data_IF_436289350836
#
_entry.id   IF_436289350836
#
_cell.length_a   1.000
_cell.length_b   1.000
_cell.length_c   1.000
_cell.angle_alpha   90.00
_cell.angle_beta   90.00
_cell.angle_gamma   90.00
#
_symmetry.space_group_name_H-M   'P 1'
#
loop_
_entity.id
_entity.type
_entity.pdbx_description
1 polymer ?
#
# COMPACT_ATOMS: atom_id res chain seq x y z
N UNK A 1 8.05 12.55 -10.82
CA UNK A 1 7.02 11.64 -11.30
C UNK A 1 6.32 11.50 -9.85
N UNK A 2 5.32 11.27 -10.00
CA UNK A 2 4.17 11.65 -8.75
C UNK A 2 4.29 10.32 -7.81
N UNK A 3 3.95 9.21 -8.85
CA UNK A 3 4.44 7.52 -8.18
C UNK A 3 5.35 7.42 -7.85
N UNK A 4 6.60 7.36 -7.57
CA UNK A 4 7.87 7.48 -6.97
C UNK A 4 8.65 7.66 -5.80
N UNK A 5 7.58 9.12 -5.43
CA UNK A 5 7.67 9.75 -4.23
C UNK A 5 6.46 8.68 -3.16
N UNK A 6 5.58 7.45 -3.49
CA UNK A 6 4.89 6.43 -2.78
C UNK A 6 5.56 5.59 -2.70
N UNK A 7 6.94 5.00 -3.19
CA UNK A 7 7.21 3.97 -2.96
C UNK A 7 7.90 3.67 -1.06
N UNK A 8 7.82 5.00 -0.64
CA UNK A 8 8.14 4.33 0.61
C UNK A 8 6.77 3.47 1.38
N UNK A 9 5.64 3.93 0.97
CA UNK A 9 4.42 3.63 1.68
C UNK A 9 4.15 4.11 2.87
N UNK A 10 3.86 2.96 3.45
CA UNK A 10 3.44 3.44 5.16
C UNK A 10 4.37 2.27 6.08
N UNK A 11 6.23 2.29 5.64
CA UNK A 11 6.31 1.06 5.91
C UNK A 11 7.87 1.89 6.71
N UNK A 12 8.11 1.83 7.33
CA UNK A 12 9.65 1.94 8.46
C UNK A 12 10.36 2.05 7.78
N UNK A 13 10.50 1.73 6.42
CA UNK A 13 11.68 1.70 5.65
C UNK A 13 13.43 2.61 5.44
N UNK A 14 14.21 2.13 5.95
CA UNK A 14 15.00 3.30 6.05
C UNK A 14 15.79 3.92 5.40
N UNK A 15 16.34 3.11 4.27
CA UNK A 15 16.69 3.65 3.05
C UNK A 15 15.83 3.74 1.98
N UNK A 16 16.02 4.33 0.83
CA UNK A 16 15.01 3.45 -0.20
C UNK A 16 16.12 4.06 -1.51
N UNK A 17 16.77 3.60 -2.27
CA UNK A 17 17.13 4.08 -4.04
C UNK A 17 15.70 3.93 -5.09
N UNK A 18 15.88 4.90 -5.83
CA UNK A 18 15.41 4.96 -6.84
C UNK A 18 15.89 5.71 -7.88
N UNK A 19 15.61 5.05 -8.94
CA UNK A 19 16.35 5.39 -10.27
C UNK A 19 15.59 4.95 -11.36
N UNK A 20 14.49 6.49 -11.89
CA UNK A 20 14.36 6.72 -13.37
C UNK A 20 14.14 6.98 -14.59
N UNK A 21 13.99 6.20 -15.22
CA UNK A 21 14.73 5.84 -16.61
C UNK A 21 13.96 6.17 -17.64
N UNK A 22 13.05 7.40 -18.56
CA UNK A 22 12.48 7.90 -19.59
C UNK A 22 13.11 7.20 -20.65
N UNK A 23 12.39 6.20 -21.50
CA UNK A 23 12.78 5.90 -22.55
C UNK A 23 12.06 6.20 -23.60
N UNK A 24 12.15 6.75 -24.70
CA UNK A 24 11.60 6.92 -26.05
C UNK A 24 11.51 5.73 -26.89
N UNK A 25 10.37 5.71 -27.32
CA UNK A 25 10.07 4.57 -27.94
C UNK A 25 8.99 4.70 -29.45
N UNK A 26 8.52 3.93 -29.71
CA UNK A 26 7.66 4.39 -31.22
C UNK A 26 6.05 3.93 -30.77
N UNK A 27 6.21 3.94 -30.08
CA UNK A 27 4.62 3.92 -29.21
C UNK A 27 3.82 5.59 -28.87
N UNK A 28 2.48 5.40 -28.71
CA UNK A 28 2.15 6.43 -27.89
C UNK A 28 2.50 7.10 -26.51
N UNK A 29 2.80 8.03 -26.32
CA UNK A 29 3.29 8.60 -25.34
C UNK A 29 2.75 8.40 -23.91
N UNK A 30 2.83 7.58 -22.62
CA UNK A 30 2.23 7.60 -21.22
C UNK A 30 2.04 9.04 -20.91
N UNK A 31 1.14 8.82 -20.46
CA UNK A 31 0.15 10.39 -19.61
C UNK A 31 -0.11 10.10 -18.31
N UNK A 32 -0.38 10.66 -17.86
CA UNK A 32 -1.23 10.71 -16.85
C UNK A 32 -2.45 10.31 -17.06
N UNK A 33 -2.96 8.82 -15.74
CA UNK A 33 -4.07 8.87 -15.92
C UNK A 33 -4.70 8.89 -14.35
N UNK A 34 -5.96 8.46 -14.18
CA UNK A 34 -6.41 9.06 -12.18
C UNK A 34 -5.92 8.59 -11.21
N UNK A 35 -4.68 9.30 -10.92
CA UNK A 35 -3.50 8.94 -9.58
C UNK A 35 -2.16 8.89 -10.15
N UNK A 36 -2.07 9.08 -11.01
CA UNK A 36 -1.01 9.75 -12.21
C UNK A 36 -0.01 8.43 -11.29
N UNK A 37 0.51 7.68 -11.17
CA UNK A 37 1.38 6.67 -10.91
C UNK A 37 1.33 6.30 -9.27
N UNK A 38 0.84 6.60 -8.31
CA UNK A 38 0.14 6.42 -7.47
C UNK A 38 -0.06 4.93 -7.28
N UNK A 39 -1.12 4.83 -8.10
CA UNK A 39 -2.17 3.18 -8.17
C UNK A 39 -0.94 2.35 -8.33
N UNK A 40 -0.23 2.73 -9.40
CA UNK A 40 1.18 1.98 -9.56
C UNK A 40 2.37 1.31 -8.62
N UNK A 41 2.27 2.27 -8.10
CA UNK A 41 3.51 2.71 -6.80
C UNK A 41 2.73 1.58 -5.42
N UNK A 42 1.56 2.13 -5.65
CA UNK A 42 0.90 0.75 -4.19
C UNK A 42 0.76 -0.50 -4.64
N UNK A 43 0.52 -0.84 -6.06
CA UNK A 43 0.77 -2.19 -6.45
C UNK A 43 2.11 -2.55 -6.42
N UNK A 44 2.92 -2.25 -6.58
CA UNK A 44 4.43 -2.62 -6.89
C UNK A 44 4.67 -3.04 -5.44
N UNK A 45 4.46 -1.74 -4.45
CA UNK A 45 5.05 -1.95 -3.34
C UNK A 45 3.99 -3.19 -2.48
N UNK A 46 3.07 -3.07 -2.20
CA UNK A 46 2.01 -4.20 -2.06
C UNK A 46 2.20 -5.56 -1.92
N UNK A 47 2.61 -5.90 -3.54
CA UNK A 47 2.96 -7.02 -3.93
C UNK A 47 4.10 -7.50 -3.78
N UNK A 48 4.95 -6.36 -3.73
CA UNK A 48 6.27 -7.04 -2.93
C UNK A 48 6.41 -7.44 -1.67
N UNK A 49 5.80 -6.12 -0.88
CA UNK A 49 5.51 -6.76 0.98
C UNK A 49 4.26 -8.35 0.80
N UNK A 50 3.65 -8.37 0.03
CA UNK A 50 3.32 -9.77 -0.06
C UNK A 50 4.09 -11.23 -0.30
N UNK A 51 5.02 -10.83 -1.01
CA UNK A 51 6.26 -11.36 -1.81
C UNK A 51 7.21 -11.85 -0.26
N UNK A 52 7.47 -10.96 0.50
CA UNK A 52 8.43 -11.20 1.86
C UNK A 52 7.69 -11.93 2.40
N UNK A 53 6.46 -11.31 2.60
CA UNK A 53 5.62 -12.22 3.83
C UNK A 53 5.34 -13.72 3.41
N UNK A 54 5.66 -14.19 2.25
CA UNK A 54 5.80 -15.50 1.42
C UNK A 54 6.74 -16.07 1.93
N UNK A 55 8.05 -15.48 1.65
CA UNK A 55 9.10 -15.74 1.54
C UNK A 55 9.74 -16.43 2.77
N UNK A 56 9.31 -15.19 4.06
CA UNK A 56 9.60 -15.16 5.40
C UNK A 56 8.58 -16.15 5.86
N UNK A 57 7.66 -16.87 5.73
CA UNK A 57 6.59 -17.43 6.66
C UNK A 57 5.65 -16.99 7.12
N UNK A 58 5.82 -15.30 7.03
CA UNK A 58 5.15 -14.31 8.20
C UNK A 58 3.77 -14.39 7.72
N UNK A 59 3.31 -14.13 6.40
CA UNK A 59 2.15 -14.32 5.60
C UNK A 59 2.12 -12.54 5.63
N UNK A 60 1.08 -12.49 4.81
CA UNK A 60 0.50 -10.65 4.35
C UNK A 60 -0.02 -9.56 5.74
N UNK A 61 -0.42 -10.44 6.50
CA UNK A 61 -0.80 -9.36 7.45
C UNK A 61 0.56 -9.13 8.46
N UNK A 62 0.73 -10.61 8.82
CA UNK A 62 2.07 -10.13 9.83
C UNK A 62 3.54 -9.34 9.68
N UNK A 63 3.37 -9.38 8.61
CA UNK A 63 4.70 -8.74 7.99
C UNK A 63 4.40 -7.38 7.67
N UNK A 64 2.94 -7.10 7.44
CA UNK A 64 2.42 -5.49 7.73
C UNK A 64 2.60 -4.91 8.76
N UNK A 65 1.96 -5.46 10.04
CA UNK A 65 2.00 -5.36 10.97
C UNK A 65 3.69 -4.60 11.84
N UNK A 66 4.25 -5.61 11.15
CA UNK A 66 5.73 -5.05 11.93
C UNK A 66 6.50 -4.19 10.77
N UNK A 67 6.19 -3.74 10.52
CA UNK A 67 6.76 -2.70 9.30
C UNK A 67 5.81 -1.48 9.38
N UNK A 68 4.58 -1.79 9.62
CA UNK A 68 3.94 -0.50 9.81
C UNK A 68 4.43 0.69 10.41
N UNK A 69 4.33 1.81 10.13
CA UNK A 69 4.54 3.13 11.17
C UNK A 69 3.65 2.78 12.32
N UNK A 70 4.17 3.23 13.58
CA UNK A 70 3.46 3.51 14.69
C UNK A 70 3.30 4.98 15.08
N UNK A 71 1.96 4.85 15.24
CA UNK A 71 1.38 6.06 16.39
C UNK A 71 2.67 6.81 16.98
N UNK A 72 3.01 6.67 17.72
CA UNK A 72 4.42 6.76 19.07
C UNK A 72 5.30 6.89 17.38
N UNK A 73 5.83 7.04 16.03
CA UNK A 73 6.80 7.33 15.79
C UNK A 73 5.93 8.78 14.94
N UNK A 74 5.09 9.13 15.27
CA UNK A 74 4.44 10.26 14.65
C UNK A 74 5.20 11.51 14.59
N UNK A 75 5.59 12.81 14.55
CA UNK A 75 5.55 12.58 12.85
C UNK A 75 6.82 11.37 12.47
N UNK A 76 6.62 11.32 11.22
CA UNK A 76 7.05 10.27 10.72
C UNK A 76 7.80 10.97 9.51
N UNK A 77 9.27 11.11 9.21
CA UNK A 77 9.99 11.25 7.99
C UNK A 77 10.13 9.93 6.85
N UNK A 78 9.52 9.60 5.93
CA UNK A 78 10.08 8.72 5.20
C UNK A 78 11.44 9.27 4.44
N UNK A 79 11.77 7.78 3.89
CA UNK A 79 12.80 7.66 3.18
C UNK A 79 13.10 8.65 1.89
N UNK A 80 11.71 8.49 1.15
CA UNK A 80 11.34 9.70 -0.10
C UNK A 80 11.24 11.19 -0.02
N UNK A 81 11.08 11.74 1.67
CA UNK A 81 11.29 13.07 2.11
C UNK A 81 9.32 13.22 2.31
N UNK A 82 8.89 12.87 2.26
CA UNK A 82 7.41 13.18 2.94
C UNK A 82 7.24 12.66 4.26
N UNK A 83 6.38 13.68 4.78
CA UNK A 83 6.10 13.03 6.51
C UNK A 83 4.77 12.93 6.98
N UNK A 84 4.18 11.94 7.75
CA UNK A 84 3.24 11.95 7.96
C UNK A 84 3.59 12.65 9.59
N UNK A 85 1.94 13.23 9.72
CA UNK A 85 2.02 14.39 10.70
C UNK A 85 0.54 13.13 11.32
N UNK A 86 -0.07 12.51 10.98
CA UNK A 86 -0.88 11.41 11.94
C UNK A 86 -1.15 10.59 11.79
N UNK A 87 -1.94 9.33 11.71
CA UNK A 87 -2.45 8.07 11.69
C UNK A 87 -1.72 7.48 12.94
N UNK A 88 -3.21 5.85 12.43
CA UNK A 88 -2.94 4.78 13.35
C UNK A 88 -3.02 3.84 11.98
N UNK A 89 -2.07 3.45 11.61
CA UNK A 89 -2.00 2.27 10.50
C UNK A 89 -2.11 0.80 10.63
N UNK A 90 -2.00 0.30 11.86
CA UNK A 90 -2.46 -0.45 12.45
C UNK A 90 -3.97 -0.45 12.71
N UNK A 91 -4.38 0.16 13.31
CA UNK A 91 -5.66 0.34 13.73
C UNK A 91 -6.57 0.04 12.60
N UNK A 92 -6.15 0.76 11.55
CA UNK A 92 -6.81 0.77 10.19
C UNK A 92 -6.72 -0.39 9.44
N UNK A 93 -5.54 -1.31 9.69
CA UNK A 93 -5.84 -2.49 9.16
C UNK A 93 -6.32 -3.38 9.85
N UNK A 94 -5.98 -3.12 11.49
CA UNK A 94 -7.23 -4.39 12.08
C UNK A 94 -8.60 -4.16 11.79
N UNK A 95 -9.03 -2.81 11.78
CA UNK A 95 -10.40 -3.10 11.58
C UNK A 95 -11.11 -3.20 10.02
N UNK A 96 -10.33 -3.09 9.17
CA UNK A 96 -10.10 -3.64 7.72
C UNK A 96 -10.16 -4.93 8.13
N UNK A 97 -9.56 -5.46 8.62
CA UNK A 97 -9.15 -7.43 8.49
C UNK A 97 -10.70 -8.04 9.15
N UNK A 98 -10.86 -7.25 10.35
CA UNK A 98 -12.27 -7.58 10.84
C UNK A 98 -13.59 -7.58 9.86
N UNK A 99 -13.94 -6.30 9.06
CA UNK A 99 -14.42 -6.26 8.18
C UNK A 99 -14.38 -7.75 7.52
N UNK A 100 -13.88 -7.73 6.66
CA UNK A 100 -13.35 -8.68 5.69
C UNK A 100 -13.44 -10.20 6.31
N UNK A 101 -13.99 -10.29 7.85
CA UNK A 101 -13.48 -11.40 8.59
C UNK A 101 -12.30 -12.29 8.50
N UNK A 102 -11.25 -11.65 8.12
CA UNK A 102 -9.90 -11.77 7.71
C UNK A 102 -9.57 -13.60 8.13
N UNK A 103 -10.25 -13.52 9.57
CA UNK A 103 -9.55 -14.79 10.22
C UNK A 103 -10.77 -16.17 9.83
N UNK A 104 -11.73 -15.77 9.36
CA UNK A 104 -13.00 -17.01 8.89
C UNK A 104 -12.36 -16.73 7.25
N UNK A 105 -12.01 -16.86 6.64
CA UNK A 105 -11.74 -16.73 5.51
C UNK A 105 -11.04 -18.20 5.02
N UNK A 106 -10.00 -19.34 5.46
CA UNK A 106 -9.83 -20.61 5.74
C UNK A 106 -10.80 -21.16 5.39
N UNK A 107 -12.15 -20.84 6.05
CA UNK A 107 -12.89 -21.72 5.95
C UNK A 107 -14.43 -21.68 5.07
N UNK A 108 -14.47 -20.24 4.43
CA UNK A 108 -14.88 -19.95 3.70
C UNK A 108 -14.68 -20.22 1.78
N UNK A 109 -13.51 -20.53 1.83
CA UNK A 109 -12.27 -20.90 0.96
C UNK A 109 -12.52 -21.99 0.71
N UNK A 110 -12.54 -23.17 1.53
CA UNK A 110 -12.66 -24.66 1.70
C UNK A 110 -14.33 -24.50 1.18
N UNK A 111 -15.40 -23.63 1.93
CA UNK A 111 -16.34 -24.29 1.29
C UNK A 111 -16.64 -24.02 -0.38
N UNK A 112 -15.61 -22.83 -0.63
CA UNK A 112 -15.93 -22.56 -2.16
C UNK A 112 -15.33 -24.28 -2.95
N UNK A 113 -14.25 -24.27 -2.26
CA UNK A 113 -13.63 -25.32 -3.34
C UNK A 113 -14.61 -26.52 -3.45
N UNK A 114 -15.28 -26.63 -2.29
CA UNK A 114 -16.01 -28.04 -2.24
C UNK A 114 -17.34 -27.76 -3.55
N UNK A 115 -17.53 -26.68 -3.92
CA UNK A 115 -18.05 -26.39 -4.82
C UNK A 115 -17.68 -25.95 -6.01
N UNK A 116 -16.26 -26.57 -6.48
CA UNK A 116 -15.72 -25.99 -7.59
C UNK A 116 -15.08 -24.84 -8.03
N UNK A 117 -15.05 -23.71 -6.83
CA UNK A 117 -15.02 -22.63 -7.02
C UNK A 117 -13.85 -22.14 -6.50
N UNK A 118 -13.29 -21.06 -6.98
CA UNK A 118 -11.99 -20.68 -6.31
C UNK A 118 -12.56 -19.31 -5.85
N UNK A 119 -11.94 -18.81 -4.22
CA UNK A 119 -11.85 -17.61 -3.74
C UNK A 119 -10.63 -16.98 -3.00
N UNK A 120 -10.32 -16.05 -3.23
CA UNK A 120 -9.04 -15.46 -3.49
C UNK A 120 -9.46 -14.11 -1.85
N UNK A 121 -8.66 -13.81 -0.90
CA UNK A 121 -8.74 -12.32 -0.67
C UNK A 121 -7.21 -12.52 -0.43
N UNK A 122 -7.50 -10.67 -0.34
CA UNK A 122 -6.08 -9.87 -0.56
C UNK A 122 -6.08 -8.89 0.52
N UNK A 123 -4.90 -8.16 0.52
CA UNK A 123 -5.04 -7.11 1.40
C UNK A 123 -3.71 -5.96 0.63
N UNK A 124 -4.06 -5.31 1.03
CA UNK A 124 -3.08 -3.72 0.36
C UNK A 124 -3.58 -2.60 1.44
N UNK A 125 -2.29 -1.87 1.93
CA UNK A 125 -1.94 -0.44 2.82
C UNK A 125 -1.57 0.47 1.94
N UNK A 126 -2.37 1.11 1.81
CA UNK A 126 -1.93 2.53 0.93
C UNK A 126 -1.63 3.89 1.75
N UNK A 127 -0.94 4.93 1.58
CA UNK A 127 -1.46 6.38 1.84
C UNK A 127 -2.00 7.32 0.32
N UNK A 128 -3.14 7.83 0.14
CA UNK A 128 -3.52 8.52 -0.85
C UNK A 128 -2.90 10.13 -0.42
N UNK A 129 -2.25 10.49 -1.02
CA UNK A 129 -1.35 12.20 -1.27
C UNK A 129 -2.26 12.67 -2.37
N UNK A 130 -3.64 13.55 -1.21
CA UNK A 130 -4.31 14.51 -2.25
C UNK A 130 -4.16 15.61 -2.95
N UNK A 131 -3.19 16.06 -3.08
CA UNK A 131 -2.39 17.68 -3.56
C UNK A 131 -1.36 17.22 -4.32
N UNK A 132 -1.91 18.37 -5.67
CA UNK A 132 -0.32 18.11 -6.72
C UNK A 132 0.11 19.68 -6.51
N UNK A 133 0.46 20.43 -5.44
CA UNK A 133 0.92 21.12 -4.97
C UNK A 133 2.59 21.02 -5.25
N UNK A 134 3.39 22.21 -5.96
CA UNK A 134 4.45 22.09 -5.61
C UNK A 134 5.21 22.09 -4.12
N UNK A 135 6.56 22.50 -3.41
CA UNK A 135 6.78 22.51 -2.42
C UNK A 135 6.46 23.57 -1.35
N UNK A 136 5.91 24.82 -2.49
CA UNK A 136 5.41 26.01 -1.54
C UNK A 136 4.04 25.61 -0.87
N UNK A 137 3.07 24.40 -1.41
CA UNK A 137 1.83 24.23 -0.83
C UNK A 137 1.61 23.34 -0.12
N UNK A 138 2.55 22.95 0.55
CA UNK A 138 2.49 21.99 1.69
C UNK A 138 2.24 21.66 2.92
N UNK A 139 1.97 23.32 3.43
CA UNK A 139 1.27 23.48 4.58
C UNK A 139 -0.15 23.10 5.11
N UNK A 140 -0.33 21.71 5.32
CA UNK A 140 -1.36 20.94 5.50
C UNK A 140 -2.29 19.97 4.65
N UNK A 141 -1.22 18.77 4.66
CA UNK A 141 -1.63 17.58 3.50
C UNK A 141 -1.88 16.27 4.62
N UNK A 142 -3.32 16.43 4.18
CA UNK A 142 -4.67 15.68 4.80
C UNK A 142 -4.13 14.26 4.40
N UNK A 143 -3.16 13.13 4.75
CA UNK A 143 -3.10 11.95 4.62
C UNK A 143 -4.01 11.13 5.10
N UNK A 144 -4.59 10.56 3.95
CA UNK A 144 -5.59 10.20 4.12
C UNK A 144 -5.25 8.24 3.77
N UNK A 145 -5.57 7.56 5.00
CA UNK A 145 -4.86 5.87 5.02
C UNK A 145 -6.26 4.98 4.43
N UNK A 146 -6.00 4.72 3.37
CA UNK A 146 -6.72 3.69 2.86
C UNK A 146 -6.78 2.04 2.66
N UNK A 147 -7.66 1.49 3.23
CA UNK A 147 -7.38 0.03 2.85
C UNK A 147 -8.79 -0.53 1.88
N UNK A 148 -8.09 -1.21 1.21
CA UNK A 148 -8.77 -1.79 0.14
C UNK A 148 -8.49 -3.25 0.13
N UNK A 149 -9.77 -4.15 0.79
CA UNK A 149 -10.03 -5.38 0.68
C UNK A 149 -10.31 -6.10 -0.63
N UNK A 150 -10.15 -7.11 -1.92
CA UNK A 150 -10.58 -7.47 -2.59
C UNK A 150 -11.37 -8.90 -2.20
N UNK A 151 -12.24 -8.69 -2.74
CA UNK A 151 -13.00 -9.84 -2.37
C UNK A 151 -13.90 -10.49 -3.95
N UNK A 152 -13.03 -11.19 -4.54
CA UNK A 152 -12.98 -12.33 -5.40
C UNK A 152 -13.69 -13.78 -5.24
N UNK A 153 -15.40 -13.15 -5.75
CA UNK A 153 -15.97 -14.56 -5.48
C UNK A 153 -16.22 -15.35 -6.70
#
# INVERSE_FOLDING_TARGET
MAGSGMLAGLYQTPAIYVNVKGVMTNTVPTDAYRGAGRPEAAYLLERFVDHIGRETGLGPAEIRKRNLVKPDQIPWNTALGDTFDSGDFDNVMLKGMEKADWKGFPARRAQSAARGKWRGIGMATYVEKCSGGGPETVKGRDYQPCLTFTKCE
#
